data_IF_616267197868
#
_entry.id   IF_616267197868
#
_cell.length_a   1.000
_cell.length_b   1.000
_cell.length_c   1.000
_cell.angle_alpha   90.00
_cell.angle_beta   90.00
_cell.angle_gamma   90.00
#
_symmetry.space_group_name_H-M   'P 1'
#
loop_
_entity.id
_entity.type
_entity.pdbx_description
1 polymer ?
#
# COMPACT_ATOMS: atom_id res chain seq x y z
N UNK A 1 -40.35 15.55 -15.64
CA UNK A 1 -39.79 14.89 -14.92
C UNK A 1 -37.71 15.17 -14.73
N UNK A 2 -38.11 15.51 -13.35
CA UNK A 2 -36.82 16.51 -13.79
C UNK A 2 -34.93 16.19 -13.45
N UNK A 3 -34.80 14.92 -13.77
CA UNK A 3 -33.45 13.79 -13.74
C UNK A 3 -34.07 12.57 -14.03
N UNK A 4 -34.16 12.39 -15.32
CA UNK A 4 -33.92 10.95 -16.04
C UNK A 4 -32.95 10.38 -16.35
N UNK A 5 -32.01 11.21 -16.14
CA UNK A 5 -30.19 10.60 -16.69
C UNK A 5 -29.21 11.34 -15.72
N UNK A 6 -28.24 9.83 -15.16
CA UNK A 6 -27.48 10.21 -14.53
C UNK A 6 -26.30 11.41 -15.51
N UNK A 7 -26.27 11.42 -16.74
CA UNK A 7 -25.17 12.28 -17.40
C UNK A 7 -25.83 13.62 -17.58
N UNK A 8 -26.91 13.80 -17.11
CA UNK A 8 -27.24 15.44 -17.05
C UNK A 8 -26.91 15.92 -15.27
N UNK A 9 -26.94 15.08 -14.08
CA UNK A 9 -26.98 15.49 -13.00
C UNK A 9 -25.02 15.66 -13.05
N UNK A 10 -24.00 14.89 -14.17
CA UNK A 10 -22.81 14.60 -14.20
C UNK A 10 -22.13 16.02 -14.96
N UNK A 11 -23.27 16.45 -15.87
CA UNK A 11 -23.27 17.47 -16.77
C UNK A 11 -23.54 18.76 -16.27
N UNK A 12 -24.53 18.60 -15.10
CA UNK A 12 -24.63 20.06 -14.58
C UNK A 12 -24.66 21.64 -15.10
N UNK A 13 -25.49 21.31 -16.08
CA UNK A 13 -25.20 22.63 -17.35
C UNK A 13 -23.96 22.94 -18.15
N UNK A 14 -23.06 21.92 -17.94
CA UNK A 14 -21.83 21.90 -18.73
C UNK A 14 -20.50 21.80 -18.23
N UNK A 15 -20.57 22.29 -16.86
CA UNK A 15 -19.72 22.40 -15.88
C UNK A 15 -19.43 21.38 -14.82
N UNK A 16 -19.99 20.32 -14.39
CA UNK A 16 -19.43 18.85 -14.12
C UNK A 16 -18.50 18.01 -14.25
N UNK A 17 -18.26 17.98 -15.53
CA UNK A 17 -16.35 16.85 -16.32
C UNK A 17 -15.25 17.96 -15.49
N UNK A 18 -15.47 19.63 -15.13
CA UNK A 18 -14.68 20.03 -14.63
C UNK A 18 -14.30 19.30 -12.92
N UNK A 19 -15.60 19.70 -12.30
CA UNK A 19 -15.31 19.27 -10.63
C UNK A 19 -14.97 17.93 -10.55
N UNK A 20 -15.55 16.45 -11.42
CA UNK A 20 -15.64 15.82 -11.43
C UNK A 20 -13.71 14.89 -11.88
N UNK A 21 -13.13 16.08 -13.07
CA UNK A 21 -11.94 16.09 -13.21
C UNK A 21 -10.77 16.23 -12.13
N UNK A 22 -11.05 17.54 -11.15
CA UNK A 22 -10.46 18.04 -10.05
C UNK A 22 -10.53 16.79 -8.98
N UNK A 23 -11.76 16.22 -8.99
CA UNK A 23 -11.98 14.97 -7.91
C UNK A 23 -10.82 13.99 -8.43
N UNK A 24 -11.07 13.46 -9.44
CA UNK A 24 -10.39 12.59 -9.94
C UNK A 24 -8.89 12.56 -10.18
N UNK A 25 -8.49 14.02 -10.17
CA UNK A 25 -6.93 14.17 -10.16
C UNK A 25 -6.68 14.07 -8.50
N UNK A 26 -7.38 15.10 -7.41
CA UNK A 26 -6.88 14.74 -6.09
C UNK A 26 -6.67 13.55 -5.57
N UNK A 27 -8.10 12.44 -6.36
CA UNK A 27 -7.97 11.34 -5.62
C UNK A 27 -6.98 10.32 -5.69
N UNK A 28 -6.41 10.08 -7.23
CA UNK A 28 -5.42 10.65 -7.93
C UNK A 28 -3.92 10.67 -7.01
N UNK A 29 -3.54 11.77 -6.86
CA UNK A 29 -2.63 11.75 -6.19
C UNK A 29 -2.75 11.61 -5.04
N UNK A 30 -3.53 11.68 -4.23
CA UNK A 30 -3.98 10.95 -2.42
C UNK A 30 -3.52 9.51 -3.03
N UNK A 31 -3.82 8.35 -3.97
CA UNK A 31 -3.48 7.04 -4.19
C UNK A 31 -2.47 7.00 -4.82
N UNK A 32 -1.59 7.72 -5.24
CA UNK A 32 -0.30 7.95 -5.64
C UNK A 32 0.31 7.85 -4.50
N UNK A 33 0.45 8.84 -3.23
CA UNK A 33 0.89 9.47 -2.55
C UNK A 33 0.70 8.09 -1.02
N UNK A 34 -0.60 7.11 -1.21
CA UNK A 34 -0.53 6.14 -0.73
C UNK A 34 0.13 4.87 -1.12
N UNK A 35 0.13 4.82 -2.40
CA UNK A 35 0.78 3.65 -2.68
C UNK A 35 2.38 3.59 -2.52
N UNK A 36 3.01 5.02 -3.01
CA UNK A 36 4.50 5.21 -2.64
C UNK A 36 4.67 4.45 -1.15
N UNK A 37 4.16 5.30 -0.31
CA UNK A 37 4.33 4.72 1.11
C UNK A 37 3.93 3.28 1.15
N UNK A 38 2.79 3.01 0.79
CA UNK A 38 2.77 1.48 0.79
C UNK A 38 4.09 0.54 0.53
N UNK A 39 4.54 0.91 -0.81
CA UNK A 39 5.91 0.02 -1.39
C UNK A 39 6.89 0.35 -0.62
N UNK A 40 7.46 1.71 -0.15
CA UNK A 40 8.63 1.99 0.88
C UNK A 40 8.49 1.17 2.39
N UNK A 41 7.03 1.07 2.56
CA UNK A 41 6.67 0.06 4.38
C UNK A 41 7.43 -1.26 3.56
N UNK A 42 6.59 -2.00 2.49
CA UNK A 42 6.61 -3.23 2.51
C UNK A 42 8.10 -4.04 2.11
N UNK A 43 9.17 -2.68 1.48
CA UNK A 43 10.13 -3.01 1.08
C UNK A 43 11.26 -2.76 2.57
N UNK A 44 10.71 -2.01 3.48
CA UNK A 44 11.30 -1.97 4.33
C UNK A 44 10.82 -3.18 5.65
N UNK A 45 9.75 -3.61 5.57
CA UNK A 45 9.67 -4.72 6.28
C UNK A 45 9.97 -6.44 5.93
N UNK A 46 10.31 -6.62 4.78
CA UNK A 46 10.48 -7.60 4.42
C UNK A 46 12.11 -7.59 4.53
N UNK A 47 13.14 -6.44 4.44
CA UNK A 47 14.29 -6.68 5.55
C UNK A 47 14.15 -7.11 6.80
N UNK A 48 13.88 -6.44 7.58
CA UNK A 48 13.32 -6.96 8.96
C UNK A 48 13.38 -8.31 8.95
N UNK A 49 11.77 -9.02 8.39
CA UNK A 49 11.80 -10.57 8.57
C UNK A 49 12.96 -11.02 8.02
N UNK A 50 13.87 -10.67 7.10
CA UNK A 50 14.58 -11.59 6.34
C UNK A 50 15.74 -11.89 7.53
N UNK A 51 16.28 -10.59 8.26
CA UNK A 51 17.04 -10.93 9.70
C UNK A 51 17.22 -11.42 10.19
N UNK A 52 15.72 -10.97 10.78
CA UNK A 52 14.90 -12.16 12.11
C UNK A 52 15.29 -13.82 11.92
N UNK A 53 14.63 -14.26 10.28
CA UNK A 53 14.96 -15.83 10.06
C UNK A 53 16.75 -15.97 10.46
N UNK A 54 17.22 -14.97 9.65
CA UNK A 54 18.61 -15.36 10.09
C UNK A 54 19.41 -15.85 11.15
N UNK A 55 18.73 -14.77 12.16
CA UNK A 55 19.29 -14.94 13.57
C UNK A 55 18.51 -15.91 14.60
N UNK A 56 17.00 -16.26 14.24
CA UNK A 56 16.47 -17.45 14.74
C UNK A 56 17.64 -19.01 13.91
N UNK A 57 17.89 -19.28 12.99
CA UNK A 57 18.36 -20.16 12.45
C UNK A 57 19.84 -20.08 12.63
N UNK A 58 20.26 -19.12 13.44
CA UNK A 58 21.51 -19.21 13.84
C UNK A 58 21.31 -19.55 15.61
N UNK A 59 20.56 -18.86 16.16
CA UNK A 59 20.22 -19.35 17.48
C UNK A 59 19.49 -21.02 17.55
N UNK A 60 19.09 -21.85 16.89
CA UNK A 60 18.77 -23.26 16.38
C UNK A 60 19.96 -23.84 16.13
N UNK A 61 21.15 -23.48 15.09
CA UNK A 61 21.99 -24.25 14.90
C UNK A 61 22.91 -24.52 16.74
N UNK A 62 23.45 -22.64 17.05
CA UNK A 62 24.02 -22.70 18.15
C UNK A 62 23.30 -24.05 19.59
N UNK A 63 21.94 -23.81 19.85
CA UNK A 63 21.31 -24.67 20.62
C UNK A 63 21.51 -26.30 20.13
N UNK A 64 21.61 -26.64 18.77
CA UNK A 64 21.98 -28.02 18.55
C UNK A 64 23.38 -28.49 17.95
N UNK A 65 24.32 -27.57 18.82
CA UNK A 65 25.53 -27.99 18.93
C UNK A 65 25.52 -28.86 20.16
N UNK A 66 26.00 -30.05 19.61
CA UNK A 66 25.97 -31.38 20.58
C UNK A 66 27.33 -30.89 21.73
N UNK A 67 26.73 -31.11 23.15
CA UNK A 67 27.95 -31.17 24.13
C UNK A 67 28.93 -32.03 23.76
N UNK A 68 29.95 -31.12 23.30
CA UNK A 68 31.37 -31.80 23.08
C UNK A 68 31.91 -31.91 24.74
N UNK A 69 31.80 -33.06 25.08
CA UNK A 69 32.72 -33.05 26.24
C UNK A 69 33.15 -32.79 27.06
N UNK A 70 32.97 -32.68 28.44
CA UNK A 70 33.82 -33.08 29.36
C UNK A 70 33.51 -32.83 31.01
#
# INVERSE_FOLDING_TARGET
MAFADFPSFLAMGGHGVYVWTCYGLAVAVAAANIWWVRRSRVAFFARERAALRRAAAQAAAAGDAPGEGS
#
